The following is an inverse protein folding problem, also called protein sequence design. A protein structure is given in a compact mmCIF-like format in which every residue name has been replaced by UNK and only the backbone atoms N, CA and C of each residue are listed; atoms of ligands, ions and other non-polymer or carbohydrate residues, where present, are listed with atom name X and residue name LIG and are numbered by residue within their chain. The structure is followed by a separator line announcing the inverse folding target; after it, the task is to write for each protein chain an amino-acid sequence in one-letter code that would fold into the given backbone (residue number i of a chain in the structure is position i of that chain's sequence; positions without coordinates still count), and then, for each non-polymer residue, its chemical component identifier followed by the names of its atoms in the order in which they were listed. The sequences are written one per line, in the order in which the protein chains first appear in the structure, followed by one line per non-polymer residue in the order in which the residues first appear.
data_IF_342446388796
#
_entry.id   IF_342446388796
#
_cell.length_a   1.000
_cell.length_b   1.000
_cell.length_c   1.000
_cell.angle_alpha   90.00
_cell.angle_beta   90.00
_cell.angle_gamma   90.00
#
_symmetry.space_group_name_H-M   'P 1'
#
loop_
_entity.id
_entity.type
_entity.pdbx_description
1 polymer ?
#
# COMPACT_ATOMS: atom_id res chain seq x y z
N UNK A 1 20.07 -1.88 6.78
CA UNK A 1 18.76 -2.73 5.94
C UNK A 1 18.03 -3.01 7.20
N UNK A 2 18.65 -3.68 8.42
CA UNK A 2 17.46 -4.00 9.65
C UNK A 2 16.48 -3.09 10.32
N UNK A 3 16.94 -2.07 10.01
CA UNK A 3 16.18 -0.78 10.94
C UNK A 3 15.49 -0.17 9.79
N UNK A 4 15.66 0.13 8.48
CA UNK A 4 14.87 0.34 7.48
C UNK A 4 13.77 -0.53 7.63
N UNK A 5 13.96 -1.79 8.11
CA UNK A 5 12.76 -2.84 7.58
C UNK A 5 11.88 -2.52 9.00
N UNK A 6 12.74 -2.28 10.12
CA UNK A 6 11.69 -2.14 11.65
C UNK A 6 11.18 -0.92 11.58
N UNK A 7 11.52 0.21 10.91
CA UNK A 7 10.60 1.36 10.60
C UNK A 7 10.05 1.25 10.00
N UNK A 8 9.92 0.57 8.58
CA UNK A 8 8.83 0.68 7.59
C UNK A 8 7.70 -0.57 7.86
N UNK A 9 7.94 -1.73 9.08
CA UNK A 9 7.34 -1.89 9.69
C UNK A 9 6.38 -1.25 10.39
N UNK A 10 6.90 -0.74 11.45
CA UNK A 10 6.07 -0.06 12.57
C UNK A 10 5.07 1.10 11.79
N UNK A 11 5.59 1.85 10.63
CA UNK A 11 4.76 2.35 9.35
C UNK A 11 3.51 2.17 9.28
N UNK A 12 4.08 0.64 8.49
CA UNK A 12 2.53 -0.09 8.40
C UNK A 12 1.76 -0.47 10.14
N UNK A 13 1.77 -0.69 11.14
CA UNK A 13 1.51 -1.34 11.97
C UNK A 13 0.81 -0.25 12.57
N UNK A 14 1.50 1.42 13.05
CA UNK A 14 0.88 2.25 13.05
C UNK A 14 -0.21 3.33 12.07
N UNK A 15 -0.50 3.24 11.11
CA UNK A 15 -1.18 3.10 9.91
C UNK A 15 -2.09 1.99 9.72
N UNK A 16 -2.40 1.00 10.49
CA UNK A 16 -3.32 -0.19 10.72
C UNK A 16 -3.71 0.53 12.34
N UNK A 17 -3.24 1.25 12.78
CA UNK A 17 -3.43 1.83 14.74
C UNK A 17 -3.10 0.51 15.32
N UNK A 18 -2.01 0.13 14.53
CA UNK A 18 -1.58 -0.95 16.40
C UNK A 18 -0.31 -0.64 16.19
N UNK A 19 0.41 -0.87 17.73
CA UNK A 19 1.58 -0.70 18.66
C UNK A 19 2.56 -1.16 17.75
N UNK A 20 3.50 0.14 17.70
CA UNK A 20 4.63 -0.27 16.81
C UNK A 20 5.97 -0.96 18.09
N UNK A 21 6.57 -1.60 17.13
CA UNK A 21 7.63 -2.80 17.76
C UNK A 21 9.15 -2.04 17.83
N UNK A 22 9.35 -1.03 17.80
CA UNK A 22 10.63 0.10 17.46
C UNK A 22 10.30 1.20 17.62
N UNK A 23 9.87 1.99 16.79
CA UNK A 23 9.41 3.25 17.30
C UNK A 23 9.15 3.56 18.99
N UNK A 24 9.26 4.49 19.26
CA UNK A 24 9.01 5.06 20.95
C UNK A 24 7.71 5.76 20.75
N UNK A 25 7.24 5.83 19.73
CA UNK A 25 5.50 6.31 19.56
C UNK A 25 4.52 6.08 18.76
N UNK A 26 2.91 6.04 19.39
CA UNK A 26 2.69 5.20 19.03
C UNK A 26 1.33 5.76 17.99
N UNK A 27 1.19 7.04 17.74
CA UNK A 27 0.14 7.74 17.14
C UNK A 27 0.49 8.20 16.08
N UNK A 28 -0.22 8.09 14.62
CA UNK A 28 -0.23 8.41 13.46
C UNK A 28 -1.39 8.58 12.88
N UNK A 29 -1.87 9.74 12.25
CA UNK A 29 -3.26 9.66 11.29
C UNK A 29 -3.12 8.76 10.29
N UNK A 30 -3.79 7.89 10.08
CA UNK A 30 -4.07 6.60 8.93
C UNK A 30 -3.67 7.46 8.07
N UNK A 31 -4.25 8.52 7.03
CA UNK A 31 -4.18 9.78 5.81
C UNK A 31 -2.15 10.28 5.75
N UNK A 32 -1.56 10.22 6.68
CA UNK A 32 -0.42 10.56 6.67
C UNK A 32 0.47 9.66 7.21
N UNK A 33 -0.12 7.87 7.27
CA UNK A 33 0.53 7.07 7.31
C UNK A 33 0.67 6.24 5.88
N UNK A 34 -0.01 6.57 5.32
CA UNK A 34 -0.14 6.50 4.01
C UNK A 34 0.61 6.90 3.33
N UNK A 35 0.59 8.74 3.31
CA UNK A 35 1.48 9.06 2.73
C UNK A 35 2.91 8.82 2.42
N UNK A 36 3.80 9.05 3.56
CA UNK A 36 4.65 8.16 4.69
C UNK A 36 5.29 6.87 3.49
N UNK A 37 3.79 5.90 3.54
CA UNK A 37 3.99 4.47 2.85
C UNK A 37 4.30 4.81 1.46
N UNK A 38 3.84 5.70 0.78
CA UNK A 38 4.21 5.68 -0.39
C UNK A 38 4.85 6.16 -0.95
N UNK A 39 5.41 7.45 -0.27
CA UNK A 39 6.45 8.04 -0.22
C UNK A 39 7.93 7.68 -0.27
N UNK A 40 7.79 6.03 1.02
CA UNK A 40 9.23 5.59 1.02
C UNK A 40 9.11 4.70 -0.37
N UNK A 41 8.05 4.03 -0.86
CA UNK A 41 8.09 2.91 -1.69
C UNK A 41 8.55 3.62 -2.87
N UNK A 42 8.11 5.21 -3.43
CA UNK A 42 8.27 5.72 -4.57
C UNK A 42 9.64 5.97 -4.58
N UNK A 43 10.69 6.86 -3.50
CA UNK A 43 11.66 7.27 -3.46
C UNK A 43 12.54 6.49 -3.34
N UNK A 44 12.36 5.12 -2.76
CA UNK A 44 13.59 4.09 -2.81
C UNK A 44 12.97 2.79 -3.36
N UNK A 45 12.39 2.90 -4.18
CA UNK A 45 11.91 1.57 -4.57
C UNK A 45 13.27 0.64 -5.29
N UNK A 46 14.38 0.95 -5.06
CA UNK A 46 15.52 -0.24 -5.83
C UNK A 46 15.56 -0.69 -4.46
N UNK A 47 15.67 -0.22 -3.16
CA UNK A 47 16.04 -1.12 -1.80
C UNK A 47 14.82 -2.10 -1.32
N UNK A 48 13.95 -1.63 -2.35
CA UNK A 48 12.84 -3.20 -2.71
C UNK A 48 13.36 -4.44 -2.96
N UNK A 49 13.78 -3.79 -4.52
CA UNK A 49 14.20 -4.81 -5.39
C UNK A 49 15.47 -5.92 -4.59
N UNK A 50 16.39 -5.08 -4.31
CA UNK A 50 17.60 -5.67 -3.96
C UNK A 50 17.32 -6.24 -2.57
N UNK A 51 16.67 -5.63 -1.97
CA UNK A 51 16.85 -6.34 -0.35
C UNK A 51 15.56 -7.74 -0.20
N UNK A 52 15.90 -8.91 0.29
CA UNK A 52 14.89 -9.40 0.33
C UNK A 52 13.85 -9.19 0.92
N UNK A 53 14.23 -9.49 2.56
CA UNK A 53 13.45 -8.48 3.90
C UNK A 53 12.90 -6.87 3.41
N UNK A 54 12.84 -6.59 2.34
CA UNK A 54 11.96 -5.28 2.31
C UNK A 54 11.08 -5.89 1.45
N UNK A 55 11.47 -6.82 0.16
CA UNK A 55 10.54 -7.52 -1.17
C UNK A 55 9.30 -8.23 0.41
N UNK A 56 9.37 -8.66 1.11
CA UNK A 56 9.56 -9.48 2.26
C UNK A 56 8.03 -8.21 2.64
N UNK A 57 7.94 -7.50 3.36
CA UNK A 57 7.47 -6.35 3.90
C UNK A 57 6.59 -5.93 3.29
N UNK A 58 6.94 -5.98 2.02
CA UNK A 58 5.54 -5.16 1.35
C UNK A 58 4.23 -6.27 0.78
N UNK A 59 5.04 -7.81 0.85
CA UNK A 59 4.32 -9.02 0.59
C UNK A 59 3.18 -8.99 2.18
N UNK A 60 3.82 -8.93 3.28
CA UNK A 60 3.05 -9.35 4.40
C UNK A 60 2.95 -8.37 5.31
N UNK A 61 2.71 -7.06 4.64
CA UNK A 61 2.42 -5.36 5.70
C UNK A 61 1.58 -5.01 4.68
N UNK A 62 2.31 -4.34 3.57
CA UNK A 62 1.86 -3.45 2.81
C UNK A 62 0.38 -3.68 1.37
N UNK A 63 0.80 -5.18 0.97
CA UNK A 63 -0.40 -5.72 0.46
C UNK A 63 -1.80 -6.13 0.61
N UNK A 64 -1.36 -6.92 2.00
CA UNK A 64 -2.72 -7.11 2.81
C UNK A 64 -3.30 -5.81 3.73
N UNK A 65 -2.97 -4.39 3.63
CA UNK A 65 -3.08 -3.14 4.56
C UNK A 65 -3.97 -2.83 2.91
N UNK A 66 -3.59 -2.64 2.07
CA UNK A 66 -3.87 -1.72 0.72
C UNK A 66 -5.11 -2.58 0.36
N UNK A 67 -5.25 -4.14 0.20
CA UNK A 67 -6.23 -4.76 -0.27
C UNK A 67 -7.48 -4.92 1.36
N UNK A 68 -7.13 -4.68 2.32
CA UNK A 68 -8.05 -4.47 3.66
C UNK A 68 -8.70 -3.19 3.47
N UNK A 69 -7.84 -2.30 3.06
CA UNK A 69 -8.43 -0.79 3.46
C UNK A 69 -9.18 -0.69 2.14
N UNK A 70 -9.35 -0.90 1.00
CA UNK A 70 -9.99 -1.00 -0.31
C UNK A 70 -10.79 -1.76 -0.21
N UNK A 71 -11.42 -2.82 0.19
CA UNK A 71 -12.35 -3.54 0.80
C UNK A 71 -13.40 -3.00 1.85
N UNK A 72 -12.51 -2.04 2.61
CA UNK A 72 -13.50 -1.32 3.92
C UNK A 72 -14.32 -0.34 3.71
N UNK A 73 -14.56 0.04 1.85
CA UNK A 73 -15.32 1.19 1.99
C UNK A 73 -14.75 2.61 1.95
N UNK A 74 -13.39 2.88 1.73
CA UNK A 74 -12.78 4.13 2.61
C UNK A 74 -13.16 5.22 2.06
N UNK A 75 -12.78 6.37 2.75
CA UNK A 75 -13.53 7.89 2.52
C UNK A 75 -12.40 7.97 0.86
N UNK A 76 -12.81 9.29 0.10
CA UNK A 76 -12.83 9.44 -1.80
C UNK A 76 -10.69 9.58 -0.99
N UNK A 77 -10.03 10.61 -0.24
CA UNK A 77 -9.14 10.66 0.11
C UNK A 77 -8.15 9.56 0.68
N UNK A 78 -8.44 8.40 1.18
CA UNK A 78 -7.37 7.45 1.39
C UNK A 78 -7.80 6.48 0.75
N UNK A 79 -8.89 6.51 -0.49
CA UNK A 79 -9.07 5.69 -1.95
C UNK A 79 -8.03 5.88 -2.66
N UNK A 80 -8.08 7.15 -3.12
CA UNK A 80 -6.86 8.09 -3.79
C UNK A 80 -5.33 7.55 -3.32
N UNK A 81 -5.04 7.67 -2.24
CA UNK A 81 -4.03 7.35 -1.66
C UNK A 81 -3.65 5.72 -1.80
N UNK A 82 -4.66 5.20 -1.77
CA UNK A 82 -4.34 3.41 -1.56
C UNK A 82 -4.12 3.01 -3.14
N UNK A 83 -5.03 3.57 -4.11
CA UNK A 83 -4.86 3.24 -5.01
C UNK A 83 -3.22 3.49 -5.71
N UNK A 84 -3.23 5.23 -5.41
CA UNK A 84 -1.83 5.74 -5.91
C UNK A 84 -0.52 4.89 -5.40
N UNK A 85 -0.34 4.16 -4.06
CA UNK A 85 0.20 3.54 -3.73
C UNK A 85 0.57 1.91 -4.34
N UNK A 86 -1.06 1.73 -4.73
CA UNK A 86 -1.31 0.40 -5.56
C UNK A 86 -0.46 0.51 -6.82
N UNK A 87 -0.48 1.55 -7.72
CA UNK A 87 -0.33 1.92 -9.07
C UNK A 87 1.32 1.81 -8.70
N UNK A 88 1.92 2.74 -8.10
CA UNK A 88 3.46 2.38 -7.52
C UNK A 88 3.72 1.09 -7.84
N UNK A 89 3.12 0.24 -6.82
CA UNK A 89 3.50 -1.27 -6.61
C UNK A 89 3.39 -2.15 -8.06
N UNK A 90 2.41 -1.77 -8.87
CA UNK A 90 2.27 -2.59 -10.04
C UNK A 90 3.37 -2.37 -10.60
N UNK A 91 3.85 -1.23 -10.79
CA UNK A 91 4.84 -0.20 -11.93
C UNK A 91 6.36 -0.84 -11.54
N UNK A 92 6.56 -0.75 -10.44
CA UNK A 92 8.11 -0.97 -9.73
C UNK A 92 8.11 -1.83 -9.53
N UNK A 93 7.68 -3.02 -8.81
CA UNK A 93 7.48 -3.90 -7.97
C UNK A 93 6.81 -5.04 -8.59
N UNK A 94 5.91 -5.68 -9.52
CA UNK A 94 5.42 -6.42 -10.51
C UNK A 94 5.86 -7.62 -9.85
N UNK A 95 7.46 -7.70 -10.72
CA UNK A 95 8.30 -8.92 -10.89
C UNK A 95 8.64 -9.52 -9.50
N UNK A 96 9.12 -8.79 -8.43
CA UNK A 96 9.11 -9.65 -7.18
C UNK A 96 7.62 -10.00 -6.17
N UNK A 97 6.78 -9.17 -6.72
CA UNK A 97 5.13 -9.82 -6.23
C UNK A 97 4.28 -9.91 -6.98
N UNK A 98 4.30 -10.67 -8.30
CA UNK A 98 3.41 -11.11 -9.15
C UNK A 98 2.14 -11.73 -8.84
N UNK A 99 2.48 -12.36 -7.60
CA UNK A 99 1.14 -12.80 -7.06
C UNK A 99 0.23 -12.28 -6.37
N UNK A 100 0.54 -10.99 -5.84
CA UNK A 100 -0.16 -10.21 -4.89
C UNK A 100 -0.74 -9.24 -5.90
N UNK A 101 0.30 -8.84 -6.51
CA UNK A 101 -0.16 -7.40 -7.59
C UNK A 101 -1.43 -8.07 -8.34
N UNK A 102 -1.13 -9.25 -8.47
CA UNK A 102 -2.22 -10.27 -9.80
C UNK A 102 -3.68 -9.96 -8.84
N UNK A 103 -3.52 -10.07 -7.37
CA UNK A 103 -4.70 -10.66 -5.97
C UNK A 103 -5.69 -9.00 -6.26
N UNK A 104 -4.35 -7.97 -6.20
CA UNK A 104 -4.65 -6.42 -6.08
C UNK A 104 -5.82 -5.95 -7.59
N UNK A 105 -5.07 -6.36 -8.65
CA UNK A 105 -6.11 -6.34 -9.63
C UNK A 105 -7.38 -6.81 -10.25
N UNK A 106 -7.41 -7.83 -9.67
CA UNK A 106 -8.72 -8.23 -9.54
C UNK A 106 -9.66 -7.45 -8.55
N UNK A 107 -8.97 -6.66 -7.07
CA UNK A 107 -9.91 -5.91 -6.46
C UNK A 107 -10.04 -4.40 -7.50
N UNK A 108 -9.14 -3.93 -7.99
CA UNK A 108 -9.34 -3.03 -9.22
C UNK A 108 -10.34 -3.06 -10.05
N UNK A 109 -10.53 -4.58 -10.64
CA UNK A 109 -11.50 -4.98 -11.95
C UNK A 109 -13.15 -4.40 -10.54
N UNK A 110 -12.57 -5.24 -10.02
CA UNK A 110 -14.37 -5.04 -9.07
C UNK A 110 -14.97 -3.50 -9.05
N UNK A 111 -13.77 -2.76 -8.58
CA UNK A 111 -13.89 -1.33 -8.75
C UNK A 111 -14.70 -0.25 -9.93
N UNK A 112 -14.22 -1.09 -10.81
CA UNK A 112 -14.87 -0.41 -12.35
C UNK A 112 -15.91 -0.89 -12.52
N UNK A 113 -16.84 -2.03 -11.53
CA UNK A 113 -18.10 -2.63 -12.10
C UNK A 113 -19.47 -1.36 -11.81
N UNK A 114 -20.19 -1.46 -12.27
CA UNK A 114 -20.89 -0.96 -12.55
C UNK A 114 -21.75 -0.02 -11.57
N UNK A 115 -21.93 -0.87 -10.06
CA UNK A 115 -22.14 -0.40 -9.08
C UNK A 115 -21.27 0.30 -8.38
N UNK A 116 -20.10 0.53 -8.57
CA UNK A 116 -19.11 1.48 -8.20
C UNK A 116 -19.30 2.94 -8.22
N UNK A 117 -19.37 3.85 -7.36
CA UNK A 117 -19.17 5.37 -7.58
C UNK A 117 -18.63 5.86 -8.43
N UNK A 118 -19.13 6.58 -9.47
CA UNK A 118 -18.23 7.11 -10.89
C UNK A 118 -16.73 7.65 -10.21
N UNK A 119 -16.08 8.53 -9.33
CA UNK A 119 -14.74 8.49 -9.06
C UNK A 119 -13.91 7.73 -8.89
N UNK A 120 -14.35 6.33 -8.20
CA UNK A 120 -13.77 5.38 -8.19
C UNK A 120 -13.67 4.70 -9.46
N UNK A 121 -14.78 4.67 -10.01
CA UNK A 121 -14.36 3.64 -11.60
C UNK A 121 -13.13 4.81 -12.60
N UNK A 122 -13.62 5.91 -12.39
CA UNK A 122 -12.41 7.20 -12.52
C UNK A 122 -11.20 7.19 -12.63
N UNK A 123 -11.08 6.95 -11.25
CA UNK A 123 -9.91 6.71 -10.13
C UNK A 123 -9.04 5.00 -10.47
N UNK A 124 -9.25 4.21 -10.62
CA UNK A 124 -9.42 3.04 -11.41
C UNK A 124 -8.63 3.05 -12.98
N UNK A 125 -9.30 3.59 -13.55
CA UNK A 125 -8.68 3.86 -14.87
C UNK A 125 -7.79 4.56 -15.11
N UNK A 126 -7.30 5.35 -14.28
CA UNK A 126 -5.83 6.13 -14.69
C UNK A 126 -4.86 4.91 -13.88
N UNK A 127 -5.14 3.35 -13.32
CA UNK A 127 -4.22 2.31 -12.97
C UNK A 127 -3.82 1.35 -13.88
N UNK A 128 -4.83 1.40 -15.08
CA UNK A 128 -5.19 0.80 -16.27
C UNK A 128 -4.57 1.31 -17.73
#
# INVERSE_FOLDING_TARGET
ALDAYRIFNDLCLMTENQRPEFLRFSSLPQTFGLELIESVITNHASVFTTHAEQAHILRVRVMPLIVSALKGRPSFATTVRLVRILYTMLRRHIDILPKECGDALEILTHLLDQDSALWKRALCMEVF
#
